data_IF_190436448710
#
_entry.id   IF_190436448710
#
_cell.length_a   1.000
_cell.length_b   1.000
_cell.length_c   1.000
_cell.angle_alpha   90.00
_cell.angle_beta   90.00
_cell.angle_gamma   90.00
#
_symmetry.space_group_name_H-M   'P 1'
#
loop_
_entity.id
_entity.type
_entity.pdbx_description
1 polymer ?
#
# COMPACT_ATOMS: atom_id res chain seq x y z
N UNK A 1 -55.98 -1.33 -47.97
CA UNK A 1 -55.53 -0.20 -47.57
C UNK A 1 -55.09 -0.98 -46.10
N UNK A 2 -54.23 -2.04 -45.78
CA UNK A 2 -53.06 -1.69 -45.54
C UNK A 2 -53.28 -2.40 -43.87
N UNK A 3 -52.07 -2.74 -43.21
CA UNK A 3 -50.80 -3.39 -43.51
C UNK A 3 -50.49 -5.04 -43.79
N UNK A 4 -49.44 -5.75 -43.49
CA UNK A 4 -49.24 -6.62 -42.64
C UNK A 4 -48.01 -7.17 -42.41
N UNK A 5 -47.83 -7.49 -40.64
CA UNK A 5 -46.92 -7.06 -40.13
C UNK A 5 -46.42 -9.21 -39.20
N UNK A 6 -45.51 -9.57 -40.01
CA UNK A 6 -44.56 -10.77 -39.58
C UNK A 6 -44.10 -11.07 -38.13
N UNK A 7 -44.62 -12.35 -37.84
CA UNK A 7 -43.67 -13.41 -37.67
C UNK A 7 -42.71 -13.25 -37.38
N UNK A 8 -42.11 -14.25 -36.16
CA UNK A 8 -41.89 -15.87 -35.87
C UNK A 8 -40.49 -15.95 -35.04
N UNK A 9 -40.75 -16.64 -34.53
CA UNK A 9 -39.43 -17.45 -34.02
C UNK A 9 -39.72 -18.34 -32.44
N UNK A 10 -40.04 -19.37 -32.51
CA UNK A 10 -40.04 -20.80 -31.84
C UNK A 10 -39.02 -21.53 -33.28
N UNK A 11 -37.10 -21.14 -32.34
CA UNK A 11 -36.71 -22.52 -32.95
C UNK A 11 -36.36 -23.52 -32.10
N UNK A 12 -36.16 -24.50 -32.02
CA UNK A 12 -35.86 -25.94 -31.20
C UNK A 12 -33.93 -26.04 -31.25
N UNK A 13 -33.41 -26.55 -29.66
CA UNK A 13 -32.16 -26.73 -30.30
C UNK A 13 -31.55 -27.80 -31.05
N UNK A 14 -30.71 -27.92 -31.93
CA UNK A 14 -30.06 -28.56 -32.78
C UNK A 14 -28.80 -29.28 -32.61
N UNK A 15 -28.41 -30.51 -31.76
CA UNK A 15 -27.16 -30.81 -31.57
C UNK A 15 -26.85 -31.13 -33.07
N UNK A 16 -25.25 -31.05 -33.44
CA UNK A 16 -24.52 -31.67 -34.51
C UNK A 16 -24.55 -31.15 -35.54
N UNK A 17 -23.35 -30.09 -35.70
CA UNK A 17 -22.71 -29.98 -37.08
C UNK A 17 -21.20 -29.95 -36.89
N UNK A 18 -20.59 -30.72 -37.12
CA UNK A 18 -18.99 -30.43 -37.04
C UNK A 18 -18.62 -29.65 -38.46
N UNK A 19 -17.30 -29.76 -38.33
CA UNK A 19 -16.65 -29.01 -39.53
C UNK A 19 -16.95 -27.54 -39.63
N UNK A 20 -15.63 -26.39 -39.70
CA UNK A 20 -13.86 -26.43 -39.53
C UNK A 20 -13.89 -25.07 -40.43
N UNK A 21 -13.02 -24.45 -39.10
CA UNK A 21 -12.31 -22.83 -39.82
C UNK A 21 -10.53 -22.89 -38.91
N UNK A 22 -10.14 -23.70 -39.76
CA UNK A 22 -8.40 -23.56 -39.34
C UNK A 22 -7.70 -22.28 -39.75
N UNK A 23 -7.70 -21.93 -38.24
CA UNK A 23 -6.27 -20.51 -37.99
C UNK A 23 -5.40 -21.18 -37.35
N UNK A 24 -4.27 -21.39 -37.77
CA UNK A 24 -2.90 -21.39 -37.40
C UNK A 24 -2.40 -20.54 -37.45
N UNK A 25 -1.69 -19.76 -36.72
CA UNK A 25 -0.42 -18.78 -36.11
C UNK A 25 -0.15 -19.39 -34.39
N UNK A 26 1.03 -19.86 -34.81
CA UNK A 26 1.97 -20.03 -33.19
C UNK A 26 1.76 -18.74 -32.52
N UNK A 27 2.42 -19.52 -30.83
CA UNK A 27 2.55 -18.60 -30.17
C UNK A 27 1.80 -17.79 -29.22
N UNK A 28 2.14 -17.92 -27.92
CA UNK A 28 3.08 -18.97 -26.70
C UNK A 28 1.97 -19.04 -24.98
N UNK A 29 2.25 -20.03 -24.66
CA UNK A 29 2.28 -20.77 -23.71
C UNK A 29 1.76 -19.29 -22.27
N UNK A 30 0.90 -18.53 -22.39
CA UNK A 30 0.70 -18.25 -20.97
C UNK A 30 -0.30 -18.76 -20.27
N UNK A 31 0.80 -19.39 -19.27
CA UNK A 31 0.18 -19.45 -17.76
C UNK A 31 0.11 -18.60 -17.02
N UNK A 32 -0.99 -17.95 -16.80
CA UNK A 32 -1.43 -17.09 -16.15
C UNK A 32 0.16 -17.46 -14.84
N UNK A 33 0.98 -16.89 -15.71
CA UNK A 33 2.44 -16.44 -14.31
C UNK A 33 1.96 -15.97 -13.38
N UNK A 34 2.16 -16.25 -12.10
CA UNK A 34 2.35 -15.92 -11.03
C UNK A 34 2.89 -14.42 -10.51
N UNK A 35 2.40 -13.10 -10.93
CA UNK A 35 3.49 -12.03 -11.33
C UNK A 35 3.32 -11.90 -9.54
N UNK A 36 4.44 -11.90 -9.58
CA UNK A 36 4.97 -11.66 -8.30
C UNK A 36 5.37 -10.09 -8.00
N UNK A 37 4.08 -9.18 -7.58
CA UNK A 37 4.06 -8.12 -7.30
C UNK A 37 5.11 -7.62 -6.10
N UNK A 38 6.17 -7.18 -6.90
CA UNK A 38 7.30 -6.80 -5.57
C UNK A 38 6.55 -5.06 -4.87
N UNK A 39 5.90 -5.12 -3.43
CA UNK A 39 5.58 -4.28 -2.67
C UNK A 39 6.95 -3.81 -1.82
N UNK A 40 6.76 -2.82 -2.33
CA UNK A 40 8.02 -1.74 -1.07
C UNK A 40 7.03 -0.64 -1.15
N UNK A 41 7.27 -0.40 0.67
CA UNK A 41 6.97 1.04 1.27
C UNK A 41 8.06 1.61 1.51
N UNK A 42 7.97 3.11 1.41
CA UNK A 42 8.76 4.12 1.98
C UNK A 42 8.22 5.28 1.87
N UNK A 43 9.06 6.13 2.74
CA UNK A 43 8.79 7.36 3.47
C UNK A 43 7.62 7.08 4.50
N UNK A 44 8.04 6.32 5.53
CA UNK A 44 7.33 5.85 6.85
C UNK A 44 7.33 7.52 8.26
N UNK A 45 6.39 8.25 7.91
CA UNK A 45 6.31 9.36 8.66
C UNK A 45 5.58 8.84 10.27
N UNK A 46 5.47 8.40 11.04
CA UNK A 46 5.14 8.45 12.38
C UNK A 46 4.46 9.92 12.75
N UNK A 47 3.60 9.37 12.94
CA UNK A 47 2.06 10.58 13.23
C UNK A 47 1.93 10.41 15.04
N UNK A 48 1.81 11.18 16.33
CA UNK A 48 1.94 11.10 17.78
C UNK A 48 0.29 11.19 17.84
N UNK A 49 -0.81 10.81 16.87
CA UNK A 49 -2.30 11.06 16.74
C UNK A 49 -2.87 10.33 17.65
N UNK A 50 -4.15 9.83 17.70
CA UNK A 50 -4.79 8.97 18.56
C UNK A 50 -5.02 7.83 17.69
N UNK A 51 -5.45 8.37 16.35
CA UNK A 51 -5.94 7.67 15.28
C UNK A 51 -4.94 7.56 13.94
N UNK A 52 -4.24 8.61 14.06
CA UNK A 52 -3.40 8.26 12.82
C UNK A 52 -2.19 7.85 13.70
N UNK A 53 -1.15 6.67 13.47
CA UNK A 53 -0.41 5.81 13.17
C UNK A 53 1.20 6.49 12.52
N UNK A 54 0.69 6.71 11.37
CA UNK A 54 1.73 7.24 10.30
C UNK A 54 1.57 7.47 9.25
N UNK A 55 2.17 7.85 8.18
CA UNK A 55 2.02 8.11 7.00
C UNK A 55 2.67 7.20 5.96
N UNK A 56 2.85 7.02 5.08
CA UNK A 56 3.67 6.04 4.10
C UNK A 56 3.29 6.20 2.84
N UNK A 57 4.09 5.98 1.68
CA UNK A 57 4.47 5.76 0.30
C UNK A 57 4.17 4.17 -0.18
N UNK A 58 3.97 3.82 -1.12
CA UNK A 58 3.74 2.52 -1.60
C UNK A 58 4.27 2.86 -2.83
N UNK A 59 5.18 1.98 -3.24
CA UNK A 59 6.18 2.02 -5.09
C UNK A 59 5.83 0.19 -5.35
N UNK A 60 4.83 0.01 -6.16
CA UNK A 60 4.78 -0.99 -6.68
C UNK A 60 5.58 -1.35 -8.33
N UNK A 61 6.20 -2.81 -8.21
CA UNK A 61 7.21 -2.97 -9.18
C UNK A 61 8.05 -1.92 -9.62
N UNK A 62 8.59 -0.62 -8.86
CA UNK A 62 9.32 0.08 -8.78
C UNK A 62 8.50 1.41 -10.11
N UNK A 63 7.58 0.98 -10.73
CA UNK A 63 6.87 1.36 -12.07
C UNK A 63 5.49 2.30 -11.77
N UNK A 64 5.14 1.77 -10.30
CA UNK A 64 3.73 2.97 -9.54
C UNK A 64 3.97 3.14 -8.36
N UNK A 65 4.16 4.60 -7.85
CA UNK A 65 3.89 5.11 -6.56
C UNK A 65 2.55 5.49 -6.32
N UNK A 66 2.35 5.37 -5.20
CA UNK A 66 1.00 5.40 -4.42
C UNK A 66 1.36 6.27 -3.45
N UNK A 67 1.15 7.90 -3.13
CA UNK A 67 0.96 8.10 -1.83
C UNK A 67 0.33 8.97 -0.84
N UNK A 68 -0.02 8.86 0.33
CA UNK A 68 -0.91 8.85 1.06
C UNK A 68 -1.87 7.79 1.76
N UNK A 69 -1.11 6.88 1.50
CA UNK A 69 -1.02 5.91 2.34
C UNK A 69 -1.32 5.83 3.85
N UNK A 70 -2.28 6.38 4.80
CA UNK A 70 -2.18 5.85 6.39
C UNK A 70 -2.87 4.71 7.10
N UNK A 71 -1.56 4.50 7.93
CA UNK A 71 -1.52 3.68 8.72
C UNK A 71 -2.58 3.95 9.98
N UNK A 72 -3.83 3.66 10.11
CA UNK A 72 -4.71 4.38 11.08
C UNK A 72 -4.72 3.10 12.50
N UNK A 73 -4.87 3.34 13.77
CA UNK A 73 -5.47 2.99 15.01
C UNK A 73 -6.99 2.37 14.87
N UNK A 74 -7.41 1.25 14.95
CA UNK A 74 -8.63 0.94 14.84
C UNK A 74 -9.27 -0.10 16.37
N UNK A 75 -10.34 -0.05 16.40
CA UNK A 75 -10.78 -1.05 17.42
C UNK A 75 -10.50 -2.70 17.42
N UNK A 76 -9.73 -3.10 16.31
CA UNK A 76 -9.18 -4.23 16.12
C UNK A 76 -7.80 -4.06 15.70
N UNK A 77 -7.02 -3.06 16.32
CA UNK A 77 -5.80 -3.25 15.80
C UNK A 77 -5.32 -2.09 14.81
N UNK A 78 -3.78 -2.00 14.40
CA UNK A 78 -3.57 -1.27 13.44
C UNK A 78 -3.55 -2.06 11.45
N UNK A 79 -4.35 -0.89 10.98
CA UNK A 79 -4.91 -0.85 9.38
C UNK A 79 -4.55 0.43 8.91
N UNK A 80 -4.38 -0.21 7.40
CA UNK A 80 -4.08 0.82 6.43
C UNK A 80 -5.26 1.59 6.08
N UNK A 81 -5.54 2.78 5.59
CA UNK A 81 -6.43 3.44 4.87
C UNK A 81 -5.55 3.94 3.57
N UNK A 82 -6.04 3.50 2.59
CA UNK A 82 -5.82 3.74 1.11
C UNK A 82 -6.05 5.59 1.01
N UNK A 83 -5.78 6.43 0.10
CA UNK A 83 -5.33 7.30 -0.67
C UNK A 83 -6.88 7.52 -0.91
N UNK A 84 -7.49 8.52 -0.36
CA UNK A 84 -8.95 9.20 -0.25
C UNK A 84 -8.65 10.86 -0.39
N UNK A 85 -9.81 11.01 -1.49
CA UNK A 85 -10.36 12.64 -1.41
C UNK A 85 -11.43 12.81 -0.76
N UNK A 86 -11.97 14.01 -0.92
CA UNK A 86 -13.73 14.46 -0.30
C UNK A 86 -13.92 14.90 -1.55
N UNK A 87 -14.91 14.26 -2.08
CA UNK A 87 -16.06 14.49 -3.04
C UNK A 87 -17.18 14.62 -2.37
N UNK A 88 -18.10 15.91 -2.39
CA UNK A 88 -19.54 15.79 -2.59
C UNK A 88 -19.69 15.26 -1.07
N UNK A 89 -19.14 15.97 -0.14
CA UNK A 89 -19.12 15.23 1.40
C UNK A 89 -18.83 14.21 1.55
N UNK A 90 -18.65 13.20 0.84
CA UNK A 90 -18.01 11.92 1.04
C UNK A 90 -16.54 11.36 0.82
N UNK A 91 -15.96 10.92 1.33
CA UNK A 91 -14.28 10.33 1.04
C UNK A 91 -14.85 9.23 0.09
N UNK A 92 -13.96 9.27 -1.05
CA UNK A 92 -13.83 8.08 -2.41
C UNK A 92 -11.85 7.80 -2.40
N UNK A 93 -11.77 6.79 -2.32
CA UNK A 93 -10.88 5.87 -2.17
C UNK A 93 -10.11 6.06 -4.34
N UNK A 94 -8.93 6.73 -4.32
CA UNK A 94 -8.38 6.81 -5.52
C UNK A 94 -7.50 5.80 -5.67
N UNK A 95 -7.21 4.86 -4.68
CA UNK A 95 -6.20 3.64 -5.22
C UNK A 95 -7.35 2.62 -4.80
N UNK A 96 -7.81 1.54 -4.93
CA UNK A 96 -7.90 0.65 -4.42
C UNK A 96 -7.87 -0.75 -4.52
N UNK A 97 -7.33 -1.98 -3.58
CA UNK A 97 -6.91 -3.15 -4.22
C UNK A 97 -8.42 -4.19 -4.80
N UNK A 98 -7.97 -5.02 -6.44
CA UNK A 98 -9.40 -5.41 -6.35
C UNK A 98 -9.33 -6.45 -5.96
N UNK A 99 -8.21 -7.33 -5.57
CA UNK A 99 -8.12 -8.66 -5.30
C UNK A 99 -7.71 -8.79 -3.54
N UNK A 100 -8.16 -10.06 -3.43
CA UNK A 100 -8.24 -10.06 -1.86
C UNK A 100 -7.00 -9.97 -1.15
N UNK A 101 -6.11 -11.23 -2.33
CA UNK A 101 -4.54 -12.07 -1.89
C UNK A 101 -3.83 -10.37 -1.70
N UNK A 102 -4.18 -9.21 -3.09
CA UNK A 102 -2.88 -8.47 -3.13
C UNK A 102 -3.60 -7.56 -2.43
N UNK A 103 -4.59 -7.28 -1.27
CA UNK A 103 -4.94 -6.75 -0.27
C UNK A 103 -4.24 -6.94 1.24
N UNK A 104 -4.37 -8.72 1.15
CA UNK A 104 -3.87 -8.89 2.72
C UNK A 104 -2.28 -8.68 2.10
N UNK A 105 -1.22 -8.95 1.33
CA UNK A 105 0.57 -8.69 0.51
C UNK A 105 0.66 -7.29 0.95
N UNK A 106 -0.40 -5.97 0.87
CA UNK A 106 -0.55 -4.72 0.58
C UNK A 106 -0.17 -4.65 2.17
N UNK A 107 -1.31 -5.00 2.83
CA UNK A 107 -1.35 -4.54 4.59
C UNK A 107 -0.43 -5.47 4.81
N UNK A 108 -0.08 -6.58 4.76
CA UNK A 108 1.27 -7.11 5.74
C UNK A 108 2.47 -6.45 5.41
N UNK A 109 2.40 -6.24 4.13
CA UNK A 109 4.05 -5.04 3.46
C UNK A 109 4.32 -3.98 4.66
N UNK A 110 3.15 -3.58 4.47
CA UNK A 110 2.84 -1.91 5.17
C UNK A 110 2.99 -1.93 6.54
N UNK A 111 1.84 -2.83 7.25
CA UNK A 111 2.39 -3.06 8.80
C UNK A 111 3.48 -3.56 9.30
N UNK A 112 4.26 -4.52 8.40
CA UNK A 112 4.92 -4.57 8.76
C UNK A 112 6.76 -3.34 8.66
N UNK A 113 6.74 -2.99 7.79
CA UNK A 113 7.73 -1.99 7.15
C UNK A 113 7.27 -0.58 8.65
N UNK A 114 6.09 -0.61 9.33
CA UNK A 114 5.67 0.31 10.20
C UNK A 114 6.38 -0.31 11.23
N UNK A 115 6.09 -1.48 11.65
CA UNK A 115 6.38 -2.42 13.04
C UNK A 115 8.21 -1.81 12.66
N UNK A 116 8.99 -2.09 11.68
CA UNK A 116 10.52 -1.96 12.06
C UNK A 116 10.54 -0.81 11.92
N UNK A 117 10.07 0.73 11.47
CA UNK A 117 10.52 1.49 11.65
C UNK A 117 10.14 2.18 13.12
N UNK A 118 9.37 1.60 13.45
CA UNK A 118 9.03 2.15 15.07
C UNK A 118 9.98 1.78 15.85
N UNK A 119 10.70 0.32 15.90
CA UNK A 119 11.50 -0.38 16.42
C UNK A 119 12.85 0.15 16.35
N UNK A 120 12.82 1.03 15.26
CA UNK A 120 14.05 1.74 14.89
C UNK A 120 14.36 2.68 15.28
N UNK A 121 13.18 3.42 15.55
CA UNK A 121 13.26 5.08 16.05
C UNK A 121 13.30 4.99 17.42
N UNK A 122 12.82 3.74 17.98
CA UNK A 122 12.95 3.98 19.74
C UNK A 122 14.61 3.16 20.28
N UNK A 123 14.99 2.82 19.08
CA UNK A 123 16.32 2.40 19.38
C UNK A 123 16.90 3.53 19.05
N UNK A 124 16.87 4.33 18.15
CA UNK A 124 17.71 5.69 18.05
C UNK A 124 17.54 6.37 19.19
N UNK A 125 16.42 6.31 19.71
CA UNK A 125 16.48 7.35 20.96
C UNK A 125 16.93 7.22 22.10
N UNK A 126 16.61 5.79 21.77
CA UNK A 126 17.64 5.11 23.20
C UNK A 126 19.45 5.18 23.41
N UNK A 127 19.71 5.06 22.10
CA UNK A 127 21.27 5.76 21.83
C UNK A 127 21.55 7.43 22.19
N UNK A 128 20.32 8.07 21.48
CA UNK A 128 20.60 9.29 21.69
C UNK A 128 20.53 9.99 23.38
N UNK A 129 19.59 9.13 23.99
CA UNK A 129 19.74 9.52 25.31
C UNK A 129 20.56 9.52 26.48
N UNK A 130 21.67 8.12 25.97
CA UNK A 130 22.57 7.63 26.80
C UNK A 130 23.91 8.75 26.35
N UNK A 131 24.02 9.25 24.93
CA UNK A 131 24.99 9.76 24.25
C UNK A 131 24.66 11.22 25.58
N UNK A 132 23.84 12.04 25.49
CA UNK A 132 23.59 13.38 26.34
C UNK A 132 24.07 13.14 27.88
N UNK A 133 23.68 12.31 28.44
CA UNK A 133 24.32 11.56 29.96
C UNK A 133 25.65 11.88 29.93
N UNK A 134 26.56 11.69 28.72
CA UNK A 134 28.25 11.77 29.29
C UNK A 134 28.75 13.22 29.47
N UNK A 135 28.06 14.14 28.56
CA UNK A 135 28.84 15.67 28.56
C UNK A 135 28.85 16.56 29.69
N UNK A 136 27.71 16.05 30.71
CA UNK A 136 27.56 16.99 32.14
C UNK A 136 28.56 16.41 32.92
N UNK A 137 30.18 15.83 32.52
CA UNK A 137 31.11 15.19 33.83
C UNK A 137 32.38 16.12 33.71
N UNK A 138 33.03 17.27 33.44
CA UNK A 138 33.76 18.55 33.32
C UNK A 138 33.56 19.35 33.55
N UNK A 139 33.39 19.99 35.02
CA UNK A 139 33.75 21.03 35.70
C UNK A 139 34.19 21.13 36.10
N UNK A 140 35.62 21.50 36.96
CA UNK A 140 36.17 21.78 38.31
C UNK A 140 37.72 22.17 37.90
N UNK A 141 38.55 22.73 38.22
CA UNK A 141 38.56 24.15 38.79
C UNK A 141 39.87 24.95 38.26
N UNK A 142 39.32 26.04 38.09
CA UNK A 142 40.93 26.77 37.41
C UNK A 142 40.37 28.01 37.78
N UNK A 143 40.68 28.41 39.26
CA UNK A 143 40.98 29.82 39.48
C UNK A 143 42.09 30.70 39.02
N UNK A 144 42.12 31.78 38.85
CA UNK A 144 42.49 32.81 38.31
C UNK A 144 43.70 33.22 39.22
N UNK A 145 45.28 33.32 39.17
CA UNK A 145 45.75 34.77 39.65
C UNK A 145 46.69 34.73 39.09
N UNK A 146 46.90 35.91 38.08
CA UNK A 146 48.04 36.71 38.26
C UNK A 146 47.66 38.65 37.80
N UNK A 147 48.01 39.08 38.54
CA UNK A 147 48.01 40.09 38.98
C UNK A 147 49.09 40.53 38.26
N UNK A 148 49.08 42.11 37.49
CA UNK A 148 50.83 42.49 36.73
C UNK A 148 50.00 43.75 36.53
#
# INVERSE_FOLDING_TARGET
MSENTKNEKDIPFNENISEGFEENAETLDAVPQSVSLNIKVTNIALQNEENLLARANIALNDCLAIRGVKIVNGKHGAFISMPSYQANGRFVEICFPTTSEFRQQLHDSVIGAYEQTLAQGQRAMEHAKQASAETKGTEMEGASPYAG
#
